data_IF_394814916933
#
_entry.id   IF_394814916933
#
_cell.length_a   1.000
_cell.length_b   1.000
_cell.length_c   1.000
_cell.angle_alpha   90.00
_cell.angle_beta   90.00
_cell.angle_gamma   90.00
#
_symmetry.space_group_name_H-M   'P 1'
#
loop_
_entity.id
_entity.type
_entity.pdbx_description
1 polymer ?
#
# COMPACT_ATOMS: atom_id res chain seq x y z
N UNK A 1 43.86 65.74 -27.65
CA UNK A 1 44.51 63.99 -27.23
C UNK A 1 44.52 64.01 -25.83
N UNK A 2 43.38 62.70 -25.49
CA UNK A 2 43.79 61.96 -24.61
C UNK A 2 42.08 62.93 -23.60
N UNK A 3 41.83 62.09 -22.73
CA UNK A 3 41.66 60.38 -22.82
C UNK A 3 39.36 60.42 -21.96
N UNK A 4 39.50 58.76 -22.40
CA UNK A 4 38.49 58.28 -22.12
C UNK A 4 38.26 56.83 -23.09
N UNK A 5 38.51 55.89 -22.38
CA UNK A 5 37.74 54.72 -22.61
C UNK A 5 38.58 53.57 -21.88
N UNK A 6 38.39 52.75 -20.98
CA UNK A 6 38.95 51.21 -20.72
C UNK A 6 38.04 51.44 -18.96
N UNK A 7 37.43 50.68 -18.92
CA UNK A 7 36.79 49.73 -18.20
C UNK A 7 35.37 49.31 -17.85
N UNK A 8 35.51 48.11 -18.81
CA UNK A 8 34.41 46.69 -19.07
C UNK A 8 35.27 45.56 -18.64
N UNK A 9 36.25 45.12 -18.99
CA UNK A 9 37.00 43.41 -18.84
C UNK A 9 37.15 43.07 -17.18
N UNK A 10 37.29 43.98 -16.69
CA UNK A 10 37.71 43.77 -15.15
C UNK A 10 36.25 43.62 -14.25
N UNK A 11 35.13 43.31 -14.52
CA UNK A 11 33.57 43.38 -14.30
C UNK A 11 33.29 42.01 -14.40
N UNK A 12 33.24 41.33 -15.15
CA UNK A 12 32.50 40.15 -15.48
C UNK A 12 33.29 38.98 -15.11
N UNK A 13 35.48 38.91 -14.95
CA UNK A 13 35.38 38.40 -14.19
C UNK A 13 35.95 38.36 -12.67
N UNK A 14 35.60 39.42 -12.00
CA UNK A 14 35.56 39.79 -10.66
C UNK A 14 34.33 39.23 -9.88
N UNK A 15 33.21 39.20 -10.90
CA UNK A 15 31.51 38.42 -10.78
C UNK A 15 31.60 36.81 -10.69
N UNK A 16 32.22 36.49 -11.88
CA UNK A 16 32.66 34.68 -11.73
C UNK A 16 33.31 34.13 -10.45
N UNK A 17 34.48 35.09 -10.11
CA UNK A 17 35.19 34.76 -8.95
C UNK A 17 34.17 35.00 -7.64
N UNK A 18 33.51 35.70 -7.34
CA UNK A 18 32.47 35.76 -6.04
C UNK A 18 31.82 34.85 -5.81
N UNK A 19 31.17 34.59 -7.45
CA UNK A 19 30.35 33.06 -7.31
C UNK A 19 30.72 31.77 -7.20
N UNK A 20 32.15 31.62 -7.47
CA UNK A 20 32.81 30.59 -7.06
C UNK A 20 33.19 30.57 -5.99
N UNK A 21 33.50 31.82 -4.89
CA UNK A 21 33.91 32.10 -3.47
C UNK A 21 32.41 31.57 -2.80
N UNK A 22 31.24 32.16 -3.32
CA UNK A 22 30.08 32.15 -2.62
C UNK A 22 29.25 30.28 -2.54
N UNK A 23 29.54 29.80 -3.59
CA UNK A 23 29.63 28.48 -3.94
C UNK A 23 30.67 27.66 -3.46
N UNK A 24 31.63 28.51 -2.66
CA UNK A 24 32.54 27.41 -1.92
C UNK A 24 32.23 27.83 -0.94
N UNK A 25 32.09 28.27 -0.14
CA UNK A 25 31.72 28.96 1.48
C UNK A 25 30.12 27.95 1.97
N UNK A 26 29.07 27.78 0.91
CA UNK A 26 28.09 26.67 0.88
C UNK A 26 28.49 25.43 0.98
N UNK A 27 29.57 24.92 0.50
CA UNK A 27 30.58 23.84 0.36
C UNK A 27 31.09 23.71 1.66
N UNK A 28 31.41 24.47 2.22
CA UNK A 28 32.22 24.82 3.55
C UNK A 28 31.09 24.37 5.04
N UNK A 29 30.08 25.38 4.83
CA UNK A 29 28.74 25.16 5.27
C UNK A 29 28.10 23.99 5.28
N UNK A 30 28.13 23.23 4.44
CA UNK A 30 27.10 22.18 3.89
C UNK A 30 28.07 20.96 5.21
N UNK A 31 29.51 20.48 5.18
CA UNK A 31 30.37 20.08 5.66
C UNK A 31 30.69 20.14 6.69
N UNK A 32 30.21 21.50 7.12
CA UNK A 32 30.65 21.76 8.64
C UNK A 32 28.97 21.35 9.37
N UNK A 33 28.04 21.55 8.39
CA UNK A 33 26.67 21.16 9.30
C UNK A 33 26.55 19.42 9.20
N UNK A 34 27.39 19.03 8.00
CA UNK A 34 27.07 17.59 8.16
C UNK A 34 28.30 17.16 9.04
N UNK A 35 28.93 17.65 9.39
CA UNK A 35 30.06 16.84 10.73
C UNK A 35 29.54 17.57 12.02
N UNK A 36 28.60 18.69 12.44
CA UNK A 36 28.15 18.40 13.55
C UNK A 36 26.90 17.84 13.51
N UNK A 37 26.22 17.74 12.47
CA UNK A 37 25.08 16.24 12.69
C UNK A 37 25.52 15.08 13.09
N UNK A 38 26.34 14.92 12.20
CA UNK A 38 27.53 13.46 12.32
C UNK A 38 27.80 13.01 14.23
N UNK A 39 28.30 14.55 14.90
CA UNK A 39 28.94 14.64 15.83
C UNK A 39 27.26 14.53 17.47
N UNK A 40 26.19 14.99 16.38
CA UNK A 40 25.23 15.26 17.48
C UNK A 40 24.19 13.38 17.24
N UNK A 41 24.66 12.72 16.49
CA UNK A 41 23.92 11.10 15.96
C UNK A 41 25.32 10.60 17.55
N UNK A 42 26.38 10.56 17.19
CA UNK A 42 26.88 10.00 17.67
C UNK A 42 27.07 10.45 19.30
N UNK A 43 26.67 11.85 19.78
CA UNK A 43 26.03 11.41 21.48
C UNK A 43 24.71 11.11 21.46
N UNK A 44 23.54 11.42 20.88
CA UNK A 44 22.54 10.54 20.98
C UNK A 44 22.98 8.75 21.03
N UNK A 45 23.70 8.76 20.32
CA UNK A 45 24.35 7.34 20.07
C UNK A 45 24.66 6.41 21.35
N UNK A 46 25.77 7.47 21.91
CA UNK A 46 25.92 7.11 23.56
C UNK A 46 25.37 7.32 24.59
N UNK A 47 24.64 8.16 24.80
CA UNK A 47 23.39 8.47 25.32
C UNK A 47 22.71 7.48 25.55
N UNK A 48 22.04 7.05 24.26
CA UNK A 48 20.76 5.54 24.10
C UNK A 48 21.81 4.50 24.37
N UNK A 49 23.10 4.27 24.25
CA UNK A 49 23.89 3.16 24.72
C UNK A 49 23.71 2.92 26.58
N UNK A 50 24.33 4.39 27.15
CA UNK A 50 24.39 4.84 28.21
C UNK A 50 23.47 4.54 29.02
N UNK A 51 21.76 4.40 28.64
CA UNK A 51 20.82 4.55 29.66
C UNK A 51 20.25 3.27 29.31
N UNK A 52 19.32 2.66 27.74
CA UNK A 52 18.85 1.98 27.87
C UNK A 52 19.94 0.19 27.39
N UNK A 53 21.27 0.38 26.77
CA UNK A 53 21.72 -0.86 26.90
C UNK A 53 22.79 -1.33 27.78
N UNK A 54 22.63 -0.19 29.20
CA UNK A 54 23.39 -0.97 30.01
C UNK A 54 23.34 -2.38 30.68
N UNK A 55 24.16 -3.34 31.28
CA UNK A 55 24.31 -4.58 31.32
C UNK A 55 23.16 -4.62 32.64
N UNK A 56 23.48 -3.67 33.27
CA UNK A 56 22.60 -3.52 35.06
C UNK A 56 21.12 -3.15 34.79
N UNK A 57 20.50 -3.12 33.38
CA UNK A 57 18.82 -2.60 33.41
C UNK A 57 18.40 -3.52 33.83
N UNK A 58 17.44 -3.25 34.82
CA UNK A 58 16.45 -4.24 34.88
C UNK A 58 15.33 -4.62 33.70
N UNK A 59 15.35 -4.08 33.17
CA UNK A 59 14.76 -4.21 31.17
C UNK A 59 15.85 -4.71 30.13
N UNK A 60 16.69 -5.48 30.07
CA UNK A 60 17.64 -5.89 29.48
C UNK A 60 16.85 -6.35 28.50
N UNK A 61 15.76 -7.71 28.83
CA UNK A 61 15.31 -8.61 27.85
C UNK A 61 14.95 -7.65 26.68
N UNK A 62 13.74 -6.92 27.21
CA UNK A 62 13.31 -5.95 26.54
C UNK A 62 14.19 -5.26 25.29
N UNK A 63 15.01 -4.33 25.78
CA UNK A 63 15.94 -3.70 25.06
C UNK A 63 16.38 -4.41 23.98
N UNK A 64 17.22 -5.56 24.68
CA UNK A 64 17.73 -6.47 23.82
C UNK A 64 17.14 -6.82 22.22
N UNK A 65 15.60 -6.95 21.98
CA UNK A 65 14.67 -6.89 21.19
C UNK A 65 15.24 -5.64 19.99
N UNK A 66 14.84 -4.54 20.98
CA UNK A 66 15.17 -3.12 20.23
C UNK A 66 16.46 -3.13 19.45
N UNK A 67 17.66 -3.48 20.14
CA UNK A 67 18.78 -4.06 19.65
C UNK A 67 19.00 -4.43 18.54
N UNK A 68 18.13 -5.71 18.94
CA UNK A 68 18.03 -7.08 17.33
C UNK A 68 17.45 -6.10 16.44
N UNK A 69 16.19 -5.40 16.38
CA UNK A 69 15.48 -4.83 15.33
C UNK A 69 16.66 -3.39 14.81
N UNK A 70 17.48 -2.57 15.80
CA UNK A 70 18.30 -2.01 15.10
C UNK A 70 19.33 -2.40 14.22
N UNK A 71 19.78 -3.46 14.81
CA UNK A 71 21.15 -3.92 14.26
C UNK A 71 20.06 -4.64 12.75
N UNK A 72 18.99 -5.03 12.64
CA UNK A 72 18.14 -5.58 11.30
C UNK A 72 17.96 -4.39 10.58
N UNK A 73 17.67 -3.44 11.06
CA UNK A 73 17.09 -1.97 10.15
C UNK A 73 18.46 -1.52 9.30
N UNK A 74 19.72 -1.43 10.19
CA UNK A 74 21.37 -1.12 10.11
C UNK A 74 21.78 -1.86 9.05
N UNK A 75 21.76 -3.03 8.99
CA UNK A 75 21.92 -3.97 7.88
C UNK A 75 21.04 -4.06 6.20
N UNK A 76 20.06 -3.81 6.98
CA UNK A 76 18.82 -4.11 5.50
C UNK A 76 19.15 -2.25 5.10
N UNK A 77 19.67 -1.17 5.68
CA UNK A 77 20.45 -0.27 4.93
C UNK A 77 21.33 -0.18 4.62
N UNK A 78 22.56 -1.12 4.55
CA UNK A 78 23.82 -1.10 4.06
C UNK A 78 23.84 -2.30 2.92
N UNK A 79 22.90 -3.50 2.90
CA UNK A 79 22.62 -4.17 1.60
C UNK A 79 22.02 -3.42 0.74
N UNK A 80 20.53 -2.88 0.99
CA UNK A 80 19.77 -1.59 -0.17
C UNK A 80 21.06 -0.75 -1.13
N UNK A 81 21.39 -0.33 -0.02
CA UNK A 81 22.99 0.96 -0.88
C UNK A 81 23.97 -0.31 -1.66
N UNK A 82 24.08 -1.29 -0.86
CA UNK A 82 25.02 -2.12 -1.74
C UNK A 82 24.47 -2.65 -3.37
N UNK A 83 23.07 -3.18 -3.11
CA UNK A 83 22.54 -3.11 -4.30
C UNK A 83 22.30 -1.96 -5.47
N UNK A 84 22.04 -1.15 -4.97
CA UNK A 84 21.67 -0.07 -5.61
C UNK A 84 23.11 0.58 -6.39
N UNK A 85 24.19 0.68 -5.90
CA UNK A 85 25.42 0.39 -6.27
C UNK A 85 25.89 -0.44 -7.45
N UNK A 86 25.12 -1.58 -6.94
CA UNK A 86 25.80 -2.76 -7.85
C UNK A 86 24.80 -2.47 -9.35
N UNK A 87 23.54 -1.95 -9.12
CA UNK A 87 22.41 -1.58 -10.30
C UNK A 87 23.17 -0.62 -11.23
N UNK A 88 23.35 0.30 -10.47
CA UNK A 88 23.67 1.55 -11.09
C UNK A 88 25.33 1.45 -11.99
N UNK A 89 25.99 0.61 -11.13
CA UNK A 89 27.40 0.37 -12.30
C UNK A 89 27.01 -0.77 -13.58
N UNK A 90 25.94 -2.10 -12.99
CA UNK A 90 25.58 -2.48 -14.43
C UNK A 90 24.37 -1.68 -15.48
N UNK A 91 24.46 -0.40 -15.18
CA UNK A 91 23.68 0.16 -16.35
C UNK A 91 24.91 1.35 -16.93
N UNK A 92 25.30 1.66 -15.70
CA UNK A 92 26.80 2.46 -16.64
C UNK A 92 27.82 1.59 -17.56
N UNK A 93 27.88 0.00 -17.05
CA UNK A 93 28.71 -1.00 -17.93
C UNK A 93 27.76 -1.27 -19.67
N UNK A 94 26.34 -0.70 -19.22
CA UNK A 94 25.65 -1.18 -20.49
C UNK A 94 26.08 0.04 -21.19
N UNK A 95 25.89 1.35 -20.65
CA UNK A 95 25.80 2.66 -21.51
C UNK A 95 27.88 2.63 -21.97
N UNK A 96 29.14 2.43 -21.02
CA UNK A 96 30.09 2.31 -22.21
C UNK A 96 30.35 0.83 -23.02
N UNK A 97 29.38 -0.14 -22.74
CA UNK A 97 29.30 -0.85 -23.43
C UNK A 97 28.89 -0.68 -25.30
N UNK A 98 27.43 0.49 -25.28
CA UNK A 98 26.87 1.21 -26.19
C UNK A 98 28.21 2.19 -26.61
N UNK A 99 28.54 3.24 -25.77
CA UNK A 99 29.86 4.01 -26.16
C UNK A 99 30.99 3.43 -27.15
N UNK A 100 30.91 2.59 -26.45
CA UNK A 100 32.43 1.96 -27.59
C UNK A 100 31.80 1.43 -28.91
N UNK A 101 30.76 0.55 -29.20
CA UNK A 101 30.33 -0.14 -30.78
C UNK A 101 29.63 0.94 -31.02
N UNK A 102 29.27 2.88 -30.32
CA UNK A 102 29.49 3.91 -31.34
C UNK A 102 30.67 4.59 -32.07
N UNK A 103 31.57 4.38 -31.63
CA UNK A 103 33.06 4.82 -32.00
C UNK A 103 33.83 4.76 -33.24
N UNK A 104 33.69 3.17 -34.11
CA UNK A 104 33.86 2.88 -35.19
C UNK A 104 33.43 2.26 -35.76
N UNK A 105 32.04 2.27 -36.57
CA UNK A 105 31.14 1.52 -37.56
C UNK A 105 30.36 1.95 -38.04
N UNK A 106 30.66 1.57 -39.64
CA UNK A 106 29.15 1.59 -40.81
C UNK A 106 28.66 1.20 -40.74
N UNK A 107 27.33 2.40 -40.52
CA UNK A 107 25.81 2.09 -40.32
C UNK A 107 25.44 0.69 -41.49
N UNK A 108 25.75 -0.64 -41.20
CA UNK A 108 24.95 -1.78 -41.80
C UNK A 108 23.68 -1.79 -41.19
N UNK A 109 22.85 -2.51 -41.61
CA UNK A 109 21.50 -3.09 -41.06
C UNK A 109 21.51 -3.84 -39.82
N UNK A 110 22.63 -4.67 -39.99
CA UNK A 110 22.58 -5.82 -38.78
C UNK A 110 23.16 -4.91 -37.85
N UNK A 111 24.10 -3.93 -37.81
CA UNK A 111 24.94 -3.27 -36.81
C UNK A 111 23.91 -2.33 -36.74
N UNK A 112 22.84 -1.58 -37.34
CA UNK A 112 21.62 -0.56 -36.19
C UNK A 112 20.46 -1.47 -35.83
N UNK A 113 20.24 -2.83 -36.09
CA UNK A 113 19.54 -3.57 -35.50
C UNK A 113 20.25 -3.98 -33.44
N UNK A 114 21.13 -4.11 -34.08
CA UNK A 114 21.84 -4.58 -33.01
C UNK A 114 22.01 -3.38 -31.57
N UNK A 115 22.27 -2.27 -32.67
CA UNK A 115 22.00 -1.14 -31.23
C UNK A 115 21.18 -0.92 -31.17
N UNK A 116 20.18 -1.16 -31.62
CA UNK A 116 18.62 -0.45 -31.04
C UNK A 116 18.51 -1.54 -29.83
N UNK A 117 18.94 -3.42 -30.00
CA UNK A 117 19.06 -3.95 -28.73
C UNK A 117 19.91 -3.42 -28.04
N UNK A 118 20.75 -2.62 -27.94
CA UNK A 118 21.81 -2.73 -26.77
C UNK A 118 21.09 -0.99 -25.99
N UNK A 119 20.37 -0.26 -26.94
CA UNK A 119 19.56 1.35 -26.46
C UNK A 119 18.45 0.36 -25.41
N UNK A 120 17.54 -0.33 -26.19
CA UNK A 120 16.71 -1.02 -25.58
C UNK A 120 16.87 -1.86 -24.54
N UNK A 121 17.79 -2.55 -24.13
CA UNK A 121 18.82 -2.62 -22.78
C UNK A 121 18.97 -1.85 -21.67
N UNK A 122 19.82 -1.08 -22.00
CA UNK A 122 20.18 0.31 -21.62
C UNK A 122 18.78 0.85 -21.02
N UNK A 123 17.94 0.85 -21.66
CA UNK A 123 16.35 1.82 -21.33
C UNK A 123 15.64 1.03 -20.49
N UNK A 124 15.61 -0.37 -20.66
CA UNK A 124 14.41 -1.38 -19.65
C UNK A 124 15.52 -1.37 -18.48
N UNK A 125 16.50 -1.65 -18.55
CA UNK A 125 17.50 -1.87 -17.09
C UNK A 125 16.93 -0.47 -16.26
N UNK A 126 17.52 0.99 -17.20
CA UNK A 126 17.07 2.40 -16.02
C UNK A 126 15.77 1.93 -15.80
N UNK A 127 14.60 2.02 -16.47
CA UNK A 127 13.17 1.49 -15.85
C UNK A 127 12.87 1.06 -15.17
N UNK A 128 13.37 -0.20 -15.16
CA UNK A 128 13.17 -1.32 -14.07
C UNK A 128 14.12 -0.97 -12.76
N UNK A 129 15.17 -0.04 -13.00
CA UNK A 129 16.02 0.40 -11.75
C UNK A 129 14.91 1.73 -11.23
N UNK A 130 14.31 2.30 -11.90
CA UNK A 130 13.53 3.37 -11.46
C UNK A 130 12.26 2.92 -10.50
N UNK A 131 11.58 1.77 -11.51
CA UNK A 131 10.14 1.25 -10.95
C UNK A 131 10.35 0.66 -9.37
N UNK A 132 11.69 -0.15 -9.53
CA UNK A 132 12.00 -0.70 -8.09
C UNK A 132 12.37 0.10 -7.36
N UNK A 133 13.28 1.27 -7.47
CA UNK A 133 13.55 2.53 -6.22
C UNK A 133 11.73 2.99 -6.03
N UNK A 134 11.08 3.08 -6.99
CA UNK A 134 10.03 4.03 -6.67
C UNK A 134 8.84 3.00 -5.47
N UNK A 135 8.72 1.91 -6.10
CA UNK A 135 8.25 0.80 -4.80
C UNK A 135 8.37 0.71 -3.68
N UNK A 136 10.40 0.81 -3.36
CA UNK A 136 10.86 0.41 -2.55
C UNK A 136 10.36 2.29 -1.38
N UNK A 137 10.92 3.34 -2.28
CA UNK A 137 10.06 4.39 -1.71
C UNK A 137 8.26 4.36 -1.03
N UNK A 138 7.58 4.39 -2.11
CA UNK A 138 6.26 4.25 -1.60
C UNK A 138 6.04 3.04 -0.23
N UNK A 139 6.59 2.13 -0.20
CA UNK A 139 6.41 0.91 0.98
C UNK A 139 6.92 1.54 2.03
N UNK A 140 8.63 2.29 2.21
CA UNK A 140 8.55 2.82 3.27
C UNK A 140 7.84 4.25 3.68
N UNK A 141 7.15 4.62 2.98
CA UNK A 141 6.39 5.65 3.32
C UNK A 141 4.87 5.61 3.83
N UNK A 142 4.56 4.11 3.54
CA UNK A 142 3.53 3.58 3.88
C UNK A 142 3.88 2.93 5.86
N UNK A 143 5.04 2.58 5.65
CA UNK A 143 5.82 2.44 6.98
C UNK A 143 6.07 3.39 7.90
N UNK A 144 6.63 4.25 7.37
CA UNK A 144 6.54 5.74 8.37
C UNK A 144 5.38 6.52 8.76
N UNK A 145 4.30 6.49 7.66
CA UNK A 145 3.18 6.65 8.13
C UNK A 145 2.68 5.87 9.43
N UNK A 146 2.90 4.51 9.22
CA UNK A 146 2.16 3.79 9.93
C UNK A 146 2.59 4.20 11.68
N UNK A 147 4.18 4.09 10.93
CA UNK A 147 4.87 3.98 12.72
C UNK A 147 4.40 5.44 13.57
N UNK A 148 4.53 6.40 12.68
CA UNK A 148 4.43 8.01 13.48
C UNK A 148 2.66 7.40 14.12
N UNK A 149 1.76 7.15 13.02
CA UNK A 149 0.47 7.06 13.92
C UNK A 149 0.58 6.21 14.95
N UNK A 150 1.35 5.38 15.09
CA UNK A 150 1.26 3.84 16.31
C UNK A 150 1.72 4.74 17.50
N UNK A 151 3.11 5.59 16.90
CA UNK A 151 3.79 6.76 17.97
C UNK A 151 2.95 7.83 18.34
N UNK A 152 2.35 8.42 17.84
CA UNK A 152 1.04 9.60 18.04
C UNK A 152 -0.01 8.57 19.05
N UNK A 153 -0.03 7.56 19.04
CA UNK A 153 -1.02 7.01 19.70
C UNK A 153 -0.39 6.43 21.31
N UNK A 154 0.69 6.23 20.74
CA UNK A 154 1.42 6.22 22.00
C UNK A 154 1.64 7.11 23.27
N UNK A 155 2.15 8.56 22.37
CA UNK A 155 2.11 9.63 22.96
C UNK A 155 0.72 10.46 23.35
N UNK A 156 -0.46 10.41 22.94
CA UNK A 156 -1.08 10.25 23.73
C UNK A 156 -1.96 9.14 24.75
N UNK A 157 -1.28 8.29 24.99
CA UNK A 157 -1.69 7.80 26.03
C UNK A 157 -0.49 7.82 27.24
N UNK A 158 0.87 8.40 27.03
CA UNK A 158 1.47 8.61 27.87
C UNK A 158 1.19 10.37 28.29
N UNK A 159 0.67 11.17 27.24
CA UNK A 159 -0.20 12.46 27.89
C UNK A 159 -1.24 11.92 28.90
N UNK A 160 -2.46 11.17 28.68
CA UNK A 160 -3.67 10.64 29.55
C UNK A 160 -2.95 10.50 30.24
N UNK A 161 -1.73 9.20 30.67
CA UNK A 161 -1.27 8.86 32.10
C UNK A 161 -0.98 10.13 33.06
N UNK A 162 0.11 11.26 32.21
CA UNK A 162 0.45 12.39 32.51
C UNK A 162 -0.59 13.44 33.09
N UNK A 163 -1.81 13.68 32.35
CA UNK A 163 -2.91 14.20 32.64
C UNK A 163 -3.66 13.33 34.05
N UNK A 164 -3.63 11.86 34.23
CA UNK A 164 -4.49 11.40 35.14
C UNK A 164 -3.20 11.28 36.43
N UNK A 165 -2.30 11.63 36.61
CA UNK A 165 -1.16 12.32 37.12
C UNK A 165 -1.30 13.99 38.16
N UNK A 166 -1.64 14.82 36.91
CA UNK A 166 -1.68 16.09 37.06
C UNK A 166 -3.13 16.87 37.53
N UNK A 167 -3.92 16.21 37.20
CA UNK A 167 -5.56 16.77 37.75
C UNK A 167 -5.44 16.22 39.02
N UNK A 168 -4.31 15.76 39.53
CA UNK A 168 -4.46 15.99 41.07
C UNK A 168 -3.00 16.42 41.60
N UNK A 169 -3.12 17.63 40.90
CA UNK A 169 -1.11 18.45 41.01
C UNK A 169 -1.43 19.90 41.62
N UNK A 170 -2.64 20.41 41.55
CA UNK A 170 -3.02 21.64 41.51
C UNK A 170 -2.92 22.02 42.81
N UNK A 171 -2.59 22.23 43.94
CA UNK A 171 -2.45 22.87 44.94
C UNK A 171 -0.65 22.00 45.46
N UNK A 172 -0.07 22.95 46.63
CA UNK A 172 0.98 22.78 47.32
C UNK A 172 2.84 22.94 46.79
N UNK A 173 2.91 24.34 46.38
CA UNK A 173 4.52 24.63 46.30
C UNK A 173 4.46 24.29 48.59
N UNK A 174 5.88 23.77 48.30
CA UNK A 174 6.40 23.23 49.83
C UNK A 174 6.96 24.73 50.43
N UNK A 175 7.14 24.65 51.80
CA UNK A 175 8.87 24.83 52.06
C UNK A 175 8.45 23.42 53.18
N UNK A 176 9.67 22.68 53.42
CA UNK A 176 10.21 22.22 54.69
C UNK A 176 9.79 20.74 55.19
N UNK A 177 10.58 19.85 55.20
CA UNK A 177 10.71 18.52 55.96
C UNK A 177 10.09 17.99 56.77
N UNK A 178 9.44 16.31 56.29
CA UNK A 178 9.11 15.35 57.13
C UNK A 178 9.22 14.51 56.33
N UNK A 179 9.91 13.29 56.32
CA UNK A 179 9.48 11.88 55.76
C UNK A 179 8.30 11.66 55.95
N UNK A 180 6.79 11.44 54.94
CA UNK A 180 5.85 11.00 55.17
C UNK A 180 5.65 10.37 53.83
N UNK A 181 5.68 8.71 54.48
CA UNK A 181 4.78 8.37 53.08
C UNK A 181 4.16 8.26 52.53
N UNK A 182 4.23 7.86 51.15
CA UNK A 182 3.21 8.86 49.76
C UNK A 182 1.91 8.71 50.43
N UNK A 183 0.92 9.53 50.55
CA UNK A 183 -0.56 9.75 50.63
C UNK A 183 -0.86 8.78 49.21
N UNK A 184 -0.45 9.23 48.38
CA UNK A 184 -0.96 8.70 46.69
C UNK A 184 -1.14 7.23 46.80
N UNK A 185 -0.47 6.45 47.58
CA UNK A 185 0.20 5.20 47.96
C UNK A 185 -1.29 4.35 48.25
N UNK A 186 -1.79 5.31 49.32
CA UNK A 186 -3.44 4.93 50.61
C UNK A 186 -4.77 4.87 49.40
N UNK A 187 -4.60 5.40 48.04
CA UNK A 187 -5.93 5.26 47.74
C UNK A 187 -5.85 3.90 46.23
N UNK A 188 -4.57 3.18 46.69
CA UNK A 188 -4.95 2.11 45.31
C UNK A 188 -4.76 0.85 46.30
N UNK A 189 -4.41 0.44 47.35
CA UNK A 189 -4.26 -0.43 48.28
C UNK A 189 -5.82 -0.43 49.17
N UNK A 190 -6.20 -1.71 49.02
CA UNK A 190 -7.43 -1.89 50.31
C UNK A 190 -7.08 -1.31 51.85
N UNK A 191 -8.23 -0.93 52.04
CA UNK A 191 -8.45 -0.20 53.18
C UNK A 191 -7.91 -1.27 54.69
N UNK A 192 -7.68 -2.60 54.62
CA UNK A 192 -7.34 -3.11 55.12
C UNK A 192 -5.61 -3.62 55.39
N UNK A 193 -5.26 -2.88 54.35
CA UNK A 193 -3.68 -2.81 54.00
C UNK A 193 -3.10 -1.58 54.79
N UNK A 194 -3.68 -0.13 54.67
CA UNK A 194 -3.56 1.03 55.25
C UNK A 194 -3.54 0.91 56.71
N UNK A 195 -5.24 0.00 56.86
CA UNK A 195 -5.38 0.23 58.70
C UNK A 195 -4.35 -0.90 58.76
N UNK A 196 -3.78 -1.74 58.95
CA UNK A 196 -2.56 -2.64 59.00
C UNK A 196 -1.04 -1.79 59.15
N UNK A 197 -0.85 -1.17 58.26
CA UNK A 197 0.07 -0.24 58.36
C UNK A 197 -0.11 1.03 59.56
N UNK A 198 -0.82 1.86 59.47
CA UNK A 198 -1.26 2.39 60.43
C UNK A 198 -1.11 2.35 62.07
N UNK A 199 -1.05 0.87 62.13
CA UNK A 199 -1.13 0.28 63.31
C UNK A 199 0.20 -0.16 63.94
N UNK A 200 0.82 -0.61 62.72
CA UNK A 200 2.55 -0.65 62.99
C UNK A 200 3.35 0.17 63.13
N UNK A 201 2.87 1.60 62.64
CA UNK A 201 3.43 3.03 62.99
C UNK A 201 2.97 3.85 64.25
N UNK A 202 2.10 3.23 65.03
CA UNK A 202 1.11 4.08 66.05
C UNK A 202 2.06 2.72 67.26
N UNK A 203 1.85 1.29 66.91
CA UNK A 203 2.54 0.31 67.52
C UNK A 203 3.84 0.41 67.87
N UNK A 204 4.95 0.72 67.09
CA UNK A 204 6.49 0.34 66.96
C UNK A 204 6.83 -1.00 66.61
N UNK A 205 5.85 -1.19 65.39
CA UNK A 205 6.50 -1.73 64.37
C UNK A 205 5.76 -3.36 64.76
N UNK A 206 6.18 -4.42 64.07
CA UNK A 206 6.07 -5.60 63.98
C UNK A 206 6.29 -6.29 65.59
N UNK A 207 7.03 -5.98 65.85
CA UNK A 207 7.77 -6.66 67.67
C UNK A 207 7.08 -5.37 68.59
N UNK A 208 6.20 -4.50 68.18
CA UNK A 208 5.76 -3.85 69.74
C UNK A 208 6.47 -2.46 70.21
N UNK A 209 8.14 -2.27 69.57
CA UNK A 209 8.71 -1.86 70.44
C UNK A 209 9.50 -2.50 71.14
N UNK A 210 9.36 -4.19 71.82
CA UNK A 210 10.35 -4.89 72.17
C UNK A 210 10.96 -5.20 71.09
N UNK A 211 12.02 -5.66 72.06
CA UNK A 211 13.71 -5.81 71.53
C UNK A 211 13.41 -7.51 70.93
N UNK A 212 14.31 -8.10 70.16
CA UNK A 212 13.86 -9.41 69.68
C UNK A 212 14.34 -10.50 70.53
N UNK A 213 15.10 -10.26 71.72
CA UNK A 213 14.74 -11.61 72.89
C UNK A 213 13.44 -11.72 73.42
N UNK A 214 13.37 -10.75 74.11
CA UNK A 214 12.00 -10.47 75.16
C UNK A 214 10.56 -10.93 74.14
N UNK A 215 10.46 -10.36 72.60
CA UNK A 215 9.85 -10.52 71.80
C UNK A 215 9.53 -12.26 71.27
N UNK A 216 10.14 -12.64 71.38
CA UNK A 216 10.69 -14.44 70.92
C UNK A 216 10.45 -15.28 72.34
N UNK A 217 10.78 -14.86 73.45
CA UNK A 217 10.32 -15.72 74.74
C UNK A 217 8.72 -15.36 74.81
N UNK A 218 8.50 -14.31 75.04
CA UNK A 218 6.63 -13.64 74.47
C UNK A 218 5.93 -14.85 73.77
N UNK A 219 6.39 -15.15 72.47
CA UNK A 219 5.50 -15.78 71.45
C UNK A 219 5.85 -17.16 71.81
N UNK A 220 7.14 -17.57 72.38
CA UNK A 220 7.26 -19.35 72.86
C UNK A 220 5.86 -19.41 73.96
N UNK A 221 5.75 -18.33 74.88
CA UNK A 221 4.80 -18.80 75.85
C UNK A 221 3.73 -18.44 75.66
N UNK A 222 3.56 -17.33 74.87
CA UNK A 222 1.85 -16.98 73.85
C UNK A 222 1.57 -18.61 73.50
N UNK A 223 2.88 -18.63 72.47
CA UNK A 223 1.31 -20.03 71.47
C UNK A 223 1.70 -21.67 72.36
N UNK A 224 2.48 -21.77 73.78
CA UNK A 224 2.18 -22.38 74.51
C UNK A 224 0.84 -22.69 75.23
N UNK A 225 0.47 -21.14 76.01
CA UNK A 225 -0.86 -20.71 76.44
C UNK A 225 -2.24 -20.38 75.28
N UNK A 226 -1.88 -20.50 74.17
CA UNK A 226 -2.54 -20.19 73.05
C UNK A 226 -3.69 -18.90 73.52
N UNK A 227 -2.82 -17.95 74.23
CA UNK A 227 -3.22 -16.45 75.03
C UNK A 227 -4.19 -16.69 75.97
N UNK A 228 -4.21 -17.50 76.34
CA UNK A 228 -5.08 -17.36 78.14
C UNK A 228 -4.40 -16.95 78.92
N UNK A 229 -4.81 -16.35 79.93
CA UNK A 229 -4.50 -15.66 81.09
C UNK A 229 -3.44 -15.86 81.97
N UNK A 230 -3.30 -17.47 81.52
CA UNK A 230 -2.27 -18.32 82.48
C UNK A 230 -0.39 -17.66 81.77
N UNK A 231 -0.55 -17.29 80.33
CA UNK A 231 0.80 -17.20 80.03
C UNK A 231 1.50 -15.87 80.61
N UNK A 232 1.00 -15.03 81.44
CA UNK A 232 1.27 -13.85 82.08
C UNK A 232 2.45 -14.34 83.24
N UNK A 233 1.95 -15.24 83.93
CA UNK A 233 2.61 -15.72 84.93
C UNK A 233 4.12 -16.46 84.14
N UNK A 234 3.39 -17.48 84.02
CA UNK A 234 5.16 -18.16 83.27
C UNK A 234 5.65 -17.06 82.16
N UNK A 235 5.34 -15.58 81.59
CA UNK A 235 6.46 -15.01 80.88
C UNK A 235 6.96 -14.07 81.62
N UNK A 236 6.71 -14.10 83.32
CA UNK A 236 7.48 -13.06 83.97
C UNK A 236 8.90 -13.57 84.28
N UNK A 237 8.70 -14.88 84.43
CA UNK A 237 9.96 -15.83 84.90
C UNK A 237 10.90 -15.96 83.98
N UNK A 238 10.61 -15.85 82.84
CA UNK A 238 11.71 -15.37 81.26
C UNK A 238 11.69 -13.90 80.79
N UNK A 239 11.09 -12.80 81.43
CA UNK A 239 11.46 -11.66 81.19
C UNK A 239 11.89 -10.77 82.36
N UNK A 240 12.97 -11.06 82.46
CA UNK A 240 13.50 -10.40 84.05
C UNK A 240 13.61 -8.27 83.56
N UNK A 241 12.75 -7.95 84.18
CA UNK A 241 12.73 -6.36 83.97
C UNK A 241 11.50 -5.70 83.45
N UNK A 242 10.05 -6.94 83.25
CA UNK A 242 9.30 -6.49 82.70
C UNK A 242 8.02 -6.28 83.65
N UNK A 243 7.23 -5.33 83.32
CA UNK A 243 5.66 -5.70 84.38
C UNK A 243 4.82 -6.83 84.13
N UNK A 244 4.30 -7.08 85.01
CA UNK A 244 2.58 -7.42 84.36
C UNK A 244 1.93 -7.05 83.63
N UNK A 245 1.65 -5.64 83.78
CA UNK A 245 0.75 -4.99 82.82
C UNK A 245 1.66 -4.51 81.67
N UNK A 246 3.43 -4.95 81.20
CA UNK A 246 3.46 -4.26 80.30
C UNK A 246 3.44 -5.68 79.22
N UNK A 247 3.63 -6.92 79.87
CA UNK A 247 3.27 -8.35 79.43
C UNK A 247 1.73 -8.30 78.87
N UNK A 248 0.89 -8.00 80.00
CA UNK A 248 -0.46 -7.85 79.44
C UNK A 248 -0.83 -7.16 78.26
N UNK A 249 -1.14 -5.65 77.93
CA UNK A 249 -0.70 -4.79 77.00
C UNK A 249 -0.13 -5.36 75.99
N UNK A 250 1.44 -5.89 75.56
CA UNK A 250 2.08 -6.66 75.31
C UNK A 250 0.92 -7.86 74.17
N UNK A 251 0.21 -8.41 74.96
CA UNK A 251 -0.17 -9.56 74.65
C UNK A 251 -1.81 -8.81 74.05
N UNK A 252 -2.52 -8.40 74.27
CA UNK A 252 -3.64 -7.43 73.63
C UNK A 252 -3.05 -6.69 72.87
N UNK A 253 -2.00 -5.97 72.44
CA UNK A 253 -1.78 -5.04 70.99
C UNK A 253 -1.46 -7.05 69.99
N UNK A 254 -1.27 -7.85 70.76
CA UNK A 254 -0.45 -9.05 69.82
C UNK A 254 -1.51 -9.20 69.25
N UNK A 255 -2.53 -9.58 69.82
CA UNK A 255 -4.15 -10.03 69.53
C UNK A 255 -4.30 -9.40 68.27
N UNK A 256 -4.18 -8.10 68.69
CA UNK A 256 -5.13 -7.35 67.90
C UNK A 256 -3.89 -6.92 66.23
N UNK A 257 -2.94 -7.42 66.70
CA UNK A 257 -1.88 -7.50 65.47
C UNK A 257 -2.24 -8.72 64.41
N UNK A 258 -2.55 -9.70 65.28
CA UNK A 258 -3.21 -10.80 64.43
C UNK A 258 -4.40 -10.56 63.84
N UNK A 259 -5.26 -10.12 64.52
CA UNK A 259 -6.60 -10.20 63.65
C UNK A 259 -6.46 -8.88 62.46
N UNK A 260 -5.74 -7.78 62.81
CA UNK A 260 -5.32 -7.09 61.20
C UNK A 260 -4.61 -7.91 60.37
N UNK A 261 -3.53 -8.45 60.63
CA UNK A 261 -2.34 -9.05 59.76
C UNK A 261 -3.29 -10.15 58.76
N UNK A 262 -4.51 -11.14 59.39
CA UNK A 262 -5.59 -11.60 59.16
C UNK A 262 -6.67 -10.65 57.71
N UNK A 263 -6.93 -9.70 58.26
CA UNK A 263 -8.13 -8.90 57.86
C UNK A 263 -6.72 -8.29 56.01
N UNK A 264 -5.63 -7.78 56.59
CA UNK A 264 -4.87 -7.62 55.29
C UNK A 264 -4.60 -8.55 54.64
N UNK A 265 -4.50 -9.82 55.20
CA UNK A 265 -4.15 -11.18 54.36
C UNK A 265 -5.48 -11.26 52.83
N UNK A 266 -6.89 -11.39 53.85
CA UNK A 266 -8.06 -11.53 53.02
C UNK A 266 -8.28 -10.40 52.01
N UNK A 267 -7.96 -9.24 52.45
CA UNK A 267 -8.30 -8.04 51.32
C UNK A 267 -7.46 -8.57 50.47
N UNK A 268 -6.10 -8.56 50.72
CA UNK A 268 -4.94 -8.51 49.50
C UNK A 268 -5.29 -10.00 48.75
N UNK A 269 -6.14 -10.78 49.17
CA UNK A 269 -6.57 -12.09 48.53
C UNK A 269 -7.71 -11.83 47.58
N UNK A 270 -8.59 -10.86 48.06
CA UNK A 270 -9.89 -10.68 47.09
C UNK A 270 -9.48 -9.48 46.47
N UNK A 271 -8.46 -8.87 46.98
CA UNK A 271 -8.28 -7.50 45.39
C UNK A 271 -7.07 -8.44 44.37
N UNK A 272 -6.91 -8.94 44.77
CA UNK A 272 -5.56 -10.13 43.65
C UNK A 272 -6.75 -10.36 42.44
N UNK A 273 -7.85 -11.39 43.20
CA UNK A 273 -9.37 -12.02 42.91
C UNK A 273 -9.88 -10.90 41.80
N UNK A 274 -9.80 -9.82 42.45
CA UNK A 274 -11.05 -8.87 41.51
C UNK A 274 -10.26 -8.09 39.94
N UNK A 275 -8.89 -7.99 40.77
CA UNK A 275 -7.88 -7.66 39.48
C UNK A 275 -7.84 -8.80 38.26
N UNK A 276 -7.91 -9.86 38.77
CA UNK A 276 -8.00 -11.12 37.55
C UNK A 276 -9.09 -11.16 36.88
N UNK A 277 -10.42 -10.99 37.47
CA UNK A 277 -11.32 -11.61 37.30
C UNK A 277 -11.91 -10.07 35.74
N UNK A 278 -11.75 -9.08 36.40
CA UNK A 278 -11.25 -7.61 35.71
C UNK A 278 -10.47 -8.21 34.42
N UNK A 279 -8.69 -7.89 34.33
CA UNK A 279 -8.79 -8.63 33.32
C UNK A 279 -8.93 -9.86 32.32
N UNK A 280 -9.85 -10.36 32.82
CA UNK A 280 -10.64 -11.62 32.05
C UNK A 280 -11.77 -10.87 30.97
N UNK A 281 -12.32 -9.85 32.13
CA UNK A 281 -13.38 -9.45 31.26
C UNK A 281 -13.01 -8.45 30.05
N UNK A 282 -12.18 -7.75 30.70
CA UNK A 282 -11.57 -7.09 29.39
C UNK A 282 -10.76 -8.05 28.48
N UNK A 283 -10.12 -8.78 28.23
CA UNK A 283 -10.14 -9.82 27.31
C UNK A 283 -10.76 -9.99 26.48
N UNK A 284 -12.14 -10.54 27.38
CA UNK A 284 -13.23 -11.57 26.68
C UNK A 284 -14.15 -10.26 25.67
N UNK A 285 -13.91 -9.26 26.51
CA UNK A 285 -14.10 -7.71 25.37
C UNK A 285 -13.69 -7.38 24.02
N UNK A 286 -13.04 -7.42 24.38
CA UNK A 286 -12.02 -6.92 23.07
C UNK A 286 -11.73 -8.49 22.24
N UNK A 287 -11.62 -9.74 22.52
CA UNK A 287 -12.08 -10.75 21.68
C UNK A 287 -13.27 -10.56 20.82
N UNK A 288 -14.73 -9.96 21.86
CA UNK A 288 -15.43 -10.19 20.80
C UNK A 288 -15.96 -8.70 19.92
N UNK A 289 -14.90 -7.60 20.16
CA UNK A 289 -14.63 -6.25 19.75
C UNK A 289 -13.73 -7.25 18.06
N UNK A 290 -12.69 -7.78 18.17
CA UNK A 290 -12.45 -8.15 17.31
C UNK A 290 -12.98 -9.39 16.32
N UNK A 291 -14.02 -9.90 16.48
CA UNK A 291 -14.48 -10.66 16.11
C UNK A 291 -15.86 -9.87 15.42
N UNK A 292 -16.50 -8.95 15.83
CA UNK A 292 -17.41 -8.03 15.27
C UNK A 292 -16.63 -7.54 14.04
N UNK A 293 -15.65 -6.85 14.38
CA UNK A 293 -14.49 -6.09 13.23
C UNK A 293 -14.03 -7.00 11.74
N UNK A 294 -13.86 -8.39 12.08
CA UNK A 294 -13.68 -9.67 11.27
C UNK A 294 -15.21 -9.87 10.70
N UNK A 295 -15.90 -10.34 11.00
CA UNK A 295 -17.13 -10.22 10.63
C UNK A 295 -17.63 -9.13 9.45
N UNK A 296 -17.54 -7.93 10.04
CA UNK A 296 -18.20 -6.28 9.41
C UNK A 296 -17.17 -6.59 8.37
N UNK A 297 -15.63 -6.78 8.43
CA UNK A 297 -14.47 -6.42 7.09
C UNK A 297 -14.70 -7.83 5.97
N UNK A 298 -15.09 -9.20 6.39
CA UNK A 298 -15.96 -10.14 5.43
C UNK A 298 -16.72 -9.48 4.99
N UNK A 299 -17.59 -9.20 5.37
CA UNK A 299 -19.09 -8.64 4.39
C UNK A 299 -18.64 -7.70 3.83
N UNK A 300 -17.65 -6.68 3.91
CA UNK A 300 -17.44 -5.56 3.08
C UNK A 300 -16.58 -6.61 2.01
N UNK A 301 -15.56 -7.16 2.07
CA UNK A 301 -15.15 -7.86 1.05
C UNK A 301 -15.81 -8.36 0.38
N UNK A 302 -16.75 -9.00 0.32
CA UNK A 302 -17.91 -9.81 -0.43
C UNK A 302 -18.65 -9.33 -1.11
N UNK A 303 -19.56 -7.93 -0.06
CA UNK A 303 -19.96 -7.15 -1.31
C UNK A 303 -19.17 -6.17 -2.26
N UNK A 304 -17.78 -5.81 -2.27
CA UNK A 304 -16.58 -5.53 -3.21
C UNK A 304 -16.57 -6.35 -3.99
N UNK A 305 -16.17 -7.42 -4.00
CA UNK A 305 -16.27 -8.91 -4.89
C UNK A 305 -17.46 -9.15 -5.75
N UNK A 306 -18.43 -8.90 -5.30
CA UNK A 306 -19.92 -8.73 -6.29
C UNK A 306 -20.45 -7.79 -7.09
N UNK A 307 -19.57 -6.52 -6.36
CA UNK A 307 -20.11 -5.29 -7.60
C UNK A 307 -18.72 -5.35 -8.44
N UNK A 308 -17.92 -5.76 -8.00
CA UNK A 308 -16.16 -5.86 -9.56
C UNK A 308 -17.30 -6.92 -10.38
N UNK A 309 -17.74 -7.98 -10.09
CA UNK A 309 -18.35 -9.15 -11.02
C UNK A 309 -19.33 -8.79 -11.78
N UNK A 310 -19.92 -7.98 -10.75
CA UNK A 310 -21.33 -7.26 -12.08
C UNK A 310 -21.09 -5.72 -12.78
N UNK A 311 -19.90 -5.70 -11.92
CA UNK A 311 -19.09 -4.45 -13.34
C UNK A 311 -18.31 -5.52 -14.29
N UNK A 312 -17.45 -6.52 -14.20
CA UNK A 312 -16.99 -7.09 -15.01
C UNK A 312 -17.94 -7.77 -16.07
N UNK A 313 -19.44 -8.28 -16.11
CA UNK A 313 -20.63 -8.74 -16.43
C UNK A 313 -21.16 -7.88 -17.45
N UNK A 314 -21.31 -6.32 -16.94
CA UNK A 314 -21.62 -5.58 -18.11
C UNK A 314 -20.71 -5.09 -19.08
N UNK A 315 -19.27 -4.92 -18.37
CA UNK A 315 -18.07 -4.57 -19.47
C UNK A 315 -18.15 -5.82 -20.77
N UNK A 316 -18.34 -7.13 -20.28
CA UNK A 316 -18.41 -8.01 -21.48
C UNK A 316 -19.61 -7.77 -22.45
N UNK A 317 -20.67 -7.58 -21.44
CA UNK A 317 -21.84 -7.05 -22.42
C UNK A 317 -21.96 -6.47 -23.49
N UNK A 318 -21.05 -5.28 -23.09
CA UNK A 318 -21.00 -4.00 -23.76
C UNK A 318 -19.76 -4.46 -24.83
N UNK A 319 -19.02 -5.41 -24.28
CA UNK A 319 -18.07 -5.31 -26.24
C UNK A 319 -18.76 -6.61 -26.50
N UNK A 320 -19.29 -7.52 -26.36
CA UNK A 320 -19.96 -8.34 -27.14
C UNK A 320 -20.77 -7.88 -27.98
N UNK A 321 -21.93 -6.75 -27.41
CA UNK A 321 -22.63 -5.93 -28.23
C UNK A 321 -21.98 -5.27 -29.49
N UNK A 322 -20.76 -4.47 -29.29
CA UNK A 322 -20.10 -3.72 -30.33
C UNK A 322 -19.49 -4.90 -30.77
N UNK A 323 -19.04 -5.98 -30.91
CA UNK A 323 -18.35 -6.74 -31.79
C UNK A 323 -19.28 -7.86 -32.93
N UNK A 324 -20.96 -7.63 -32.31
CA UNK A 324 -22.27 -7.95 -32.98
C UNK A 324 -22.50 -6.93 -33.86
N UNK A 325 -22.07 -5.19 -33.71
CA UNK A 325 -22.72 -4.44 -34.34
C UNK A 325 -21.66 -4.54 -35.39
N UNK A 326 -20.42 -4.70 -35.14
CA UNK A 326 -19.01 -4.36 -36.36
C UNK A 326 -18.94 -5.36 -37.12
N UNK A 327 -20.14 -6.73 -36.71
CA UNK A 327 -20.33 -8.00 -37.68
C UNK A 327 -21.60 -7.43 -38.66
N UNK A 328 -22.39 -6.97 -37.86
CA UNK A 328 -23.96 -6.65 -38.82
C UNK A 328 -23.48 -5.64 -40.13
N UNK A 329 -22.56 -4.83 -39.41
CA UNK A 329 -22.05 -3.65 -40.38
C UNK A 329 -21.64 -4.12 -41.13
N UNK A 330 -20.44 -4.91 -41.05
CA UNK A 330 -19.62 -5.47 -42.04
C UNK A 330 -20.29 -6.14 -42.76
N UNK A 331 -21.23 -6.91 -42.79
CA UNK A 331 -22.31 -7.71 -43.27
C UNK A 331 -23.20 -7.28 -44.26
N UNK A 332 -23.60 -6.15 -43.53
CA UNK A 332 -24.31 -4.37 -44.76
C UNK A 332 -23.33 -4.34 -45.94
N UNK A 333 -21.70 -4.11 -45.56
CA UNK A 333 -20.85 -3.28 -46.66
C UNK A 333 -20.83 -4.18 -47.64
N UNK A 334 -21.03 -6.01 -47.02
CA UNK A 334 -20.19 -7.18 -47.87
C UNK A 334 -21.59 -7.05 -48.81
N UNK A 335 -22.64 -6.62 -48.28
CA UNK A 335 -24.01 -7.15 -49.23
C UNK A 335 -23.84 -5.62 -50.25
N UNK A 336 -23.52 -4.68 -49.97
CA UNK A 336 -23.63 -3.78 -50.80
C UNK A 336 -22.42 -3.70 -51.74
N UNK A 337 -21.18 -4.36 -51.59
CA UNK A 337 -20.31 -4.61 -52.22
C UNK A 337 -20.63 -5.30 -53.73
N UNK A 338 -21.62 -6.87 -52.52
CA UNK A 338 -21.79 -7.63 -53.91
C UNK A 338 -22.75 -7.24 -54.73
N UNK A 339 -23.89 -6.33 -54.50
CA UNK A 339 -24.74 -5.66 -55.17
C UNK A 339 -24.26 -4.74 -56.50
N UNK A 340 -22.96 -4.17 -55.85
CA UNK A 340 -22.68 -3.45 -56.85
C UNK A 340 -21.44 -4.11 -58.13
N UNK A 341 -21.01 -5.19 -57.46
CA UNK A 341 -20.42 -5.87 -58.47
C UNK A 341 -21.41 -6.49 -59.10
N UNK A 342 -22.45 -7.39 -58.94
CA UNK A 342 -23.52 -7.84 -59.60
C UNK A 342 -23.64 -6.86 -60.90
N UNK A 343 -24.01 -5.61 -60.38
CA UNK A 343 -24.87 -4.48 -61.53
C UNK A 343 -23.81 -4.07 -62.74
N UNK A 344 -22.23 -4.38 -61.92
CA UNK A 344 -21.40 -3.99 -62.85
C UNK A 344 -20.94 -4.69 -64.07
N UNK A 345 -20.51 -5.93 -63.09
CA UNK A 345 -20.87 -7.39 -64.53
C UNK A 345 -22.22 -7.58 -65.26
N UNK A 346 -23.27 -6.87 -64.60
CA UNK A 346 -24.42 -6.86 -65.98
C UNK A 346 -24.29 -5.31 -67.05
N UNK A 347 -23.36 -4.48 -66.20
CA UNK A 347 -23.31 -3.49 -67.47
C UNK A 347 -22.37 -3.83 -68.33
N UNK A 348 -21.04 -4.47 -68.01
CA UNK A 348 -20.36 -5.22 -68.70
C UNK A 348 -20.78 -6.27 -69.67
N UNK A 349 -21.68 -7.13 -69.28
CA UNK A 349 -22.43 -8.11 -70.08
C UNK A 349 -23.28 -7.54 -71.14
N UNK A 350 -23.77 -6.22 -71.22
CA UNK A 350 -24.84 -5.19 -71.99
C UNK A 350 -24.61 -5.15 -73.18
N UNK A 351 -23.43 -4.44 -73.36
CA UNK A 351 -22.88 -4.21 -74.60
C UNK A 351 -22.54 -5.58 -75.51
N UNK A 352 -22.04 -6.28 -74.61
CA UNK A 352 -21.93 -7.75 -76.05
C UNK A 352 -23.14 -8.08 -76.30
N UNK A 353 -24.68 -8.31 -75.72
CA UNK A 353 -25.77 -8.93 -75.41
C UNK A 353 -26.26 -7.64 -76.66
N UNK A 354 -26.08 -6.56 -77.02
CA UNK A 354 -26.56 -5.64 -77.67
C UNK A 354 -25.89 -5.96 -79.16
N UNK A 355 -24.69 -6.32 -79.38
CA UNK A 355 -23.71 -6.38 -80.10
C UNK A 355 -24.19 -7.51 -80.86
N UNK A 356 -24.63 -8.41 -79.88
CA UNK A 356 -24.85 -10.03 -80.44
C UNK A 356 -26.31 -9.87 -81.11
N UNK A 357 -27.55 -8.63 -80.45
CA UNK A 357 -28.93 -8.69 -81.21
C UNK A 357 -28.47 -8.21 -82.61
N UNK A 358 -27.30 -7.04 -82.53
CA UNK A 358 -27.72 -6.10 -83.63
C UNK A 358 -26.94 -7.05 -84.90
N UNK A 359 -25.97 -8.02 -84.60
CA UNK A 359 -25.71 -9.09 -85.18
C UNK A 359 -26.69 -10.01 -85.86
N UNK A 360 -27.34 -10.31 -84.95
CA UNK A 360 -28.86 -11.60 -85.46
C UNK A 360 -29.96 -10.90 -86.26
N UNK A 361 -30.06 -9.18 -85.77
CA UNK A 361 -31.16 -8.53 -86.52
C UNK A 361 -30.21 -8.52 -88.39
N UNK A 362 -28.73 -8.07 -88.40
CA UNK A 362 -27.72 -8.00 -89.68
C UNK A 362 -28.21 -8.86 -90.33
N UNK A 363 -28.11 -10.38 -89.64
CA UNK A 363 -28.13 -11.36 -90.67
C UNK A 363 -29.35 -11.74 -90.94
N UNK A 364 -30.54 -11.37 -90.34
CA UNK A 364 -31.92 -11.58 -90.67
C UNK A 364 -32.55 -10.76 -92.11
N UNK A 365 -32.05 -9.50 -91.59
CA UNK A 365 -32.09 -8.54 -92.63
C UNK A 365 -31.57 -9.00 -94.20
N UNK A 366 -30.06 -9.45 -94.02
CA UNK A 366 -29.19 -10.08 -95.16
C UNK A 366 -30.19 -11.19 -95.93
N UNK A 367 -30.27 -12.11 -95.39
CA UNK A 367 -31.47 -13.38 -95.68
C UNK A 367 -32.78 -12.97 -96.26
N UNK A 368 -33.47 -11.49 -95.45
CA UNK A 368 -34.90 -11.52 -95.92
C UNK A 368 -34.50 -10.47 -97.72
N UNK A 369 -32.64 -9.68 -97.97
CA UNK A 369 -33.14 -9.20 -98.78
C UNK A 369 -32.43 -10.13 -100.03
N UNK A 370 -31.74 -11.16 -99.57
CA UNK A 370 -31.36 -12.54 -100.30
C UNK A 370 -32.68 -13.01 -101.09
N UNK A 371 -33.51 -13.65 -99.92
CA UNK A 371 -34.75 -14.22 -100.57
C UNK A 371 -35.60 -13.21 -101.52
N UNK A 372 -35.50 -12.05 -100.84
CA UNK A 372 -36.55 -10.90 -102.10
C UNK A 372 -35.49 -10.51 -103.22
N UNK A 373 -34.16 -10.93 -103.16
CA UNK A 373 -33.42 -10.94 -104.73
C UNK A 373 -33.85 -12.01 -105.64
N UNK A 374 -33.86 -12.95 -104.98
CA UNK A 374 -33.78 -14.55 -105.79
C UNK A 374 -35.37 -14.50 -105.68
N UNK A 375 -36.40 -14.01 -105.10
CA UNK A 375 -38.06 -14.19 -105.77
C UNK A 375 -38.39 -12.48 -106.80
N UNK A 376 -37.50 -11.25 -106.89
CA UNK A 376 -37.31 -10.40 -108.37
C UNK A 376 -37.40 -11.25 -109.54
N UNK A 377 -36.53 -11.63 -110.38
CA UNK A 377 -36.55 -12.30 -110.76
C UNK A 377 -37.71 -13.54 -111.36
N UNK A 378 -38.20 -14.45 -110.24
CA UNK A 378 -39.52 -15.18 -110.70
C UNK A 378 -40.57 -14.12 -110.84
N UNK A 379 -40.79 -13.11 -109.69
CA UNK A 379 -41.76 -12.24 -110.22
C UNK A 379 -41.69 -11.35 -111.68
N UNK A 380 -40.85 -11.17 -111.98
CA UNK A 380 -40.56 -10.63 -112.84
C UNK A 380 -40.83 -11.83 -114.51
N UNK A 381 -40.47 -12.77 -114.41
CA UNK A 381 -40.99 -13.94 -115.36
C UNK A 381 -42.05 -14.17 -115.20
N UNK A 382 -43.18 -13.92 -114.13
CA UNK A 382 -44.12 -14.11 -113.83
C UNK A 382 -45.36 -13.31 -114.68
N UNK A 383 -44.39 -11.80 -113.97
CA UNK A 383 -45.50 -10.72 -115.10
C UNK A 383 -44.97 -10.71 -116.47
N UNK A 384 -44.07 -10.72 -116.72
CA UNK A 384 -43.30 -10.85 -118.23
C UNK A 384 -44.42 -12.14 -119.25
N UNK A 385 -44.28 -13.02 -118.23
CA UNK A 385 -45.37 -14.24 -118.56
C UNK A 385 -46.95 -13.88 -118.43
N UNK A 386 -47.25 -12.88 -117.79
CA UNK A 386 -48.43 -12.54 -117.40
C UNK A 386 -48.84 -11.60 -118.75
N UNK A 387 -48.05 -11.04 -118.85
CA UNK A 387 -47.73 -9.80 -119.94
C UNK A 387 -48.17 -10.30 -121.68
N UNK A 388 -47.69 -10.90 -121.73
CA UNK A 388 -47.73 -12.07 -123.15
C UNK A 388 -48.64 -12.85 -123.01
N UNK A 389 -48.90 -13.79 -122.02
CA UNK A 389 -50.62 -13.80 -121.79
C UNK A 389 -51.82 -12.78 -122.23
N UNK A 390 -51.51 -11.58 -121.60
CA UNK A 390 -52.44 -10.53 -121.89
C UNK A 390 -52.06 -10.35 -123.55
N UNK A 391 -51.05 -10.29 -124.12
CA UNK A 391 -50.71 -10.09 -125.44
C UNK A 391 -51.63 -11.09 -126.05
N UNK A 392 -51.71 -12.31 -125.61
CA UNK A 392 -52.05 -13.30 -126.68
C UNK A 392 -53.42 -13.15 -126.91
N UNK A 393 -54.07 -13.30 -125.72
CA UNK A 393 -55.62 -12.75 -124.80
C UNK A 393 -56.11 -11.58 -126.06
N UNK A 394 -55.42 -10.17 -125.95
CA UNK A 394 -55.44 -8.98 -126.61
C UNK A 394 -55.86 -9.28 -128.56
N UNK A 395 -54.48 -10.53 -128.79
CA UNK A 395 -54.37 -10.82 -130.21
C UNK A 395 -55.81 -11.80 -130.60
N UNK A 396 -56.10 -12.83 -130.10
CA UNK A 396 -57.18 -13.47 -130.30
C UNK A 396 -58.25 -12.61 -130.02
N UNK A 397 -58.58 -11.77 -129.28
CA UNK A 397 -59.47 -10.54 -129.38
C UNK A 397 -59.76 -10.10 -130.36
N UNK A 398 -58.34 -9.68 -131.10
CA UNK A 398 -58.40 -8.54 -132.18
C UNK A 398 -58.85 -9.77 -133.35
N UNK A 399 -58.31 -10.85 -133.33
CA UNK A 399 -58.62 -11.77 -135.05
C UNK A 399 -60.49 -12.20 -134.53
N UNK A 400 -60.68 -11.75 -133.78
CA UNK A 400 -62.47 -12.48 -133.52
C UNK A 400 -62.90 -11.33 -133.53
N UNK A 401 -62.73 -9.92 -133.90
CA UNK A 401 -63.18 -8.72 -134.27
C UNK A 401 -63.25 -8.48 -135.79
N UNK A 402 -62.04 -9.22 -136.41
CA UNK A 402 -61.88 -9.14 -137.92
C UNK A 402 -62.90 -10.62 -138.81
N UNK A 403 -63.95 -10.48 -138.53
CA UNK A 403 -65.17 -11.67 -139.57
C UNK A 403 -66.46 -11.43 -138.68
#
# INVERSE_FOLDING_TARGET
QNDSHSSTAGAGRQFQNWKMKAEQAKKVEFIRTAEKLKTQLANAEKDKNGNLYNRKSDFRAEYSILEELERSMSVSRKTEKAKILQQLSKIQHNVKRLQRQLKDVKPTPEFVDKLKELMEEVENAINAFKEEQRQIYEQLLKEEKTAVNELSVFERKVELWALDSSTTEKVLKFPLARVSVDKKLENNLPKDVVEFERFLQRTGGRQGGWDNYDHQNFLKVWTKHKGRLSYVDEALEYLCGRTKEDIEQHGKRYQEFLILHERKKESIKKWKEKQQQEKERNLKEKEKSEKMLKEEWLQCEEAQKQKAEERRRQQAAAEAWKKQKAIAFAMEQASQLKLEEEKEKKQLKEPQRQCHMKLLLARYSLQKKEKEELEKPEKEKREEAEKEERKRIAAEEITKFQK
#
